data_IF_587971185999
#
_entry.id   IF_587971185999
#
_cell.length_a   1.000
_cell.length_b   1.000
_cell.length_c   1.000
_cell.angle_alpha   90.00
_cell.angle_beta   90.00
_cell.angle_gamma   90.00
#
_symmetry.space_group_name_H-M   'P 1'
#
loop_
_entity.id
_entity.type
_entity.pdbx_description
1 polymer ?
#
# COMPACT_ATOMS: atom_id res chain seq x y z
N UNK A 1 7.23 -5.32 5.78
CA UNK A 1 5.56 -5.36 5.05
C UNK A 1 5.17 -7.02 4.64
N UNK A 2 5.90 -7.82 3.96
CA UNK A 2 5.74 -8.86 3.01
C UNK A 2 6.15 -9.93 4.57
N UNK A 3 6.61 -10.34 5.48
CA UNK A 3 6.74 -11.01 6.65
C UNK A 3 5.78 -10.89 7.17
N UNK A 4 5.24 -9.63 7.47
CA UNK A 4 4.32 -9.20 8.44
C UNK A 4 2.46 -9.96 7.86
N UNK A 5 2.54 -9.32 6.33
CA UNK A 5 1.23 -9.90 5.77
C UNK A 5 1.32 -11.30 5.57
N UNK A 6 2.53 -12.16 5.31
CA UNK A 6 2.24 -13.66 5.15
C UNK A 6 1.80 -13.98 6.49
N UNK A 7 2.70 -13.70 7.81
CA UNK A 7 2.60 -13.99 9.45
C UNK A 7 0.89 -13.69 9.87
N UNK A 8 0.51 -12.75 9.50
CA UNK A 8 -1.03 -12.94 9.82
C UNK A 8 -2.16 -13.61 8.65
N UNK A 9 -1.54 -13.47 7.56
CA UNK A 9 -2.75 -14.75 6.84
C UNK A 9 -2.42 -15.43 6.96
N UNK A 10 -1.63 -16.22 7.66
CA UNK A 10 -1.32 -17.45 7.97
C UNK A 10 -1.94 -17.94 9.30
N UNK A 11 -2.15 -16.92 9.99
CA UNK A 11 -2.27 -17.29 11.55
C UNK A 11 -4.38 -16.85 11.60
N UNK A 12 -4.57 -15.65 10.60
CA UNK A 12 -6.14 -14.97 11.23
C UNK A 12 -6.50 -15.52 9.20
N UNK A 13 -5.84 -15.89 8.69
CA UNK A 13 -6.46 -16.21 7.08
C UNK A 13 -6.50 -14.46 6.32
N UNK A 14 -6.94 -15.09 4.91
CA UNK A 14 -6.57 -13.78 3.59
C UNK A 14 -7.58 -12.43 4.51
N UNK A 15 -7.80 -11.23 4.78
CA UNK A 15 -8.48 -10.44 5.05
C UNK A 15 -8.91 -9.68 4.28
N UNK A 16 -10.17 -8.99 3.91
CA UNK A 16 -10.75 -8.35 3.01
C UNK A 16 -9.76 -6.97 2.53
N UNK A 17 -9.54 -6.35 3.60
CA UNK A 17 -8.50 -5.56 3.19
C UNK A 17 -6.70 -5.49 4.11
N UNK A 18 -5.63 -5.19 3.76
CA UNK A 18 -4.95 -4.78 4.28
C UNK A 18 -4.48 -4.72 5.29
N UNK A 19 -5.69 -3.12 5.31
CA UNK A 19 -5.65 -2.50 6.64
C UNK A 19 -6.55 -3.51 7.42
N UNK A 20 -7.08 -4.25 6.95
CA UNK A 20 -7.77 -5.35 8.66
C UNK A 20 -7.17 -5.60 9.60
N UNK A 21 -5.97 -6.29 8.99
CA UNK A 21 -4.99 -6.43 9.95
C UNK A 21 -4.66 -5.77 10.96
N UNK A 22 -4.88 -4.96 11.08
CA UNK A 22 -5.12 -3.46 12.05
C UNK A 22 -6.16 -4.45 13.74
N UNK A 23 -7.28 -4.92 13.00
CA UNK A 23 -8.21 -5.35 13.93
C UNK A 23 -8.12 -7.07 14.29
N UNK A 24 -7.63 -7.66 13.57
CA UNK A 24 -7.29 -9.28 13.39
C UNK A 24 -6.06 -8.93 14.57
N UNK A 25 -4.92 -8.64 14.86
CA UNK A 25 -3.66 -8.66 15.39
C UNK A 25 -3.92 -8.46 16.95
N UNK A 26 -4.18 -9.43 17.76
CA UNK A 26 -4.48 -9.25 19.07
C UNK A 26 -3.13 -9.03 20.14
N UNK A 27 -3.18 -7.82 20.22
CA UNK A 27 -2.55 -7.00 20.98
C UNK A 27 -1.57 -5.82 20.21
N UNK A 28 -1.26 -5.66 19.50
CA UNK A 28 -0.63 -4.35 19.54
C UNK A 28 -1.23 -3.93 17.71
N UNK A 29 -2.18 -3.19 18.27
CA UNK A 29 -2.62 -1.69 17.54
C UNK A 29 -1.64 -1.17 16.79
N UNK A 30 -0.25 -0.96 17.14
CA UNK A 30 0.66 0.30 16.75
C UNK A 30 1.66 -0.64 15.79
N UNK A 31 1.66 -2.39 15.46
CA UNK A 31 2.61 -2.78 14.93
C UNK A 31 1.94 -2.71 13.08
N UNK A 32 0.71 -2.61 13.57
CA UNK A 32 0.15 -2.22 11.58
C UNK A 32 0.96 -0.85 11.29
N UNK A 33 0.54 0.37 12.02
CA UNK A 33 0.98 1.44 11.54
C UNK A 33 2.53 2.08 11.71
N UNK A 34 3.55 1.23 12.53
CA UNK A 34 4.70 0.78 12.55
C UNK A 34 5.31 0.26 11.44
N UNK A 35 5.11 -0.59 10.75
CA UNK A 35 5.43 -1.82 9.43
C UNK A 35 5.25 -0.52 8.48
N UNK A 36 3.57 0.22 8.35
CA UNK A 36 3.28 1.11 7.46
C UNK A 36 4.67 2.19 7.33
N UNK A 37 4.80 2.94 8.41
CA UNK A 37 5.46 3.97 8.77
C UNK A 37 7.24 4.05 8.28
N UNK A 38 7.52 2.57 8.61
CA UNK A 38 8.47 1.97 8.46
C UNK A 38 8.67 2.08 6.43
N UNK A 39 8.03 1.31 6.57
CA UNK A 39 7.41 0.85 4.80
C UNK A 39 7.59 2.42 3.92
N UNK A 40 6.56 3.34 4.39
CA UNK A 40 6.64 4.56 3.86
C UNK A 40 8.08 6.10 4.08
N UNK A 41 8.86 5.46 5.37
CA UNK A 41 10.08 6.07 5.71
C UNK A 41 11.03 5.51 4.17
N UNK A 42 11.07 4.23 4.44
CA UNK A 42 12.16 3.48 3.17
C UNK A 42 11.82 3.74 1.89
N UNK A 43 10.74 4.15 1.40
CA UNK A 43 9.77 4.59 0.26
C UNK A 43 10.21 5.87 -0.22
N UNK A 44 10.69 7.10 0.46
CA UNK A 44 10.65 8.17 0.63
C UNK A 44 12.09 8.68 -0.19
N UNK A 45 13.54 8.32 0.32
CA UNK A 45 14.22 8.70 -0.60
C UNK A 45 14.65 7.82 -1.73
N UNK A 46 14.13 6.75 -2.10
CA UNK A 46 14.07 6.11 -3.52
C UNK A 46 13.04 6.99 -4.43
N UNK A 47 11.86 7.18 -4.35
CA UNK A 47 10.77 7.92 -4.69
C UNK A 47 11.22 9.25 -4.88
N UNK A 48 11.27 9.79 -4.25
CA UNK A 48 11.86 11.31 -4.74
C UNK A 48 13.01 11.58 -4.97
N UNK A 49 14.52 10.80 -5.09
CA UNK A 49 15.22 10.97 -5.76
C UNK A 49 15.36 10.58 -6.91
N UNK A 50 14.25 9.53 -7.52
CA UNK A 50 14.29 9.25 -8.54
C UNK A 50 13.11 9.28 -9.46
N UNK A 51 12.62 9.86 -9.23
CA UNK A 51 11.58 10.36 -10.27
C UNK A 51 11.55 11.39 -10.57
N UNK A 52 11.01 12.04 -12.05
CA UNK A 52 11.42 13.10 -12.97
C UNK A 52 11.09 14.33 -12.04
N UNK A 53 11.16 15.14 -12.31
CA UNK A 53 10.78 15.96 -12.16
C UNK A 53 9.24 16.87 -12.43
N UNK A 54 9.19 16.55 -13.12
CA UNK A 54 7.99 16.61 -14.21
C UNK A 54 6.85 15.75 -13.29
N UNK A 55 7.06 15.15 -12.81
CA UNK A 55 5.85 13.99 -12.08
C UNK A 55 6.07 13.79 -10.52
N UNK A 56 7.18 14.61 -9.90
CA UNK A 56 7.77 13.99 -8.55
C UNK A 56 6.41 14.34 -7.51
N UNK A 57 5.60 15.59 -7.84
CA UNK A 57 4.13 14.93 -7.24
C UNK A 57 3.51 14.36 -6.83
N UNK A 58 3.42 12.84 -7.91
CA UNK A 58 3.56 11.69 -7.59
C UNK A 58 3.96 10.92 -6.58
N UNK A 59 4.91 11.16 -6.61
CA UNK A 59 6.32 10.26 -5.33
C UNK A 59 5.85 10.80 -3.96
N UNK A 60 5.39 12.17 -4.10
CA UNK A 60 4.73 13.15 -3.14
C UNK A 60 3.92 12.53 -2.26
N UNK A 61 2.83 12.24 -3.07
CA UNK A 61 1.52 11.18 -2.69
C UNK A 61 0.97 10.06 -2.58
N UNK A 62 2.34 9.62 -3.26
CA UNK A 62 2.61 7.89 -2.50
C UNK A 62 2.93 8.24 -1.15
N UNK A 63 4.02 8.35 -0.72
CA UNK A 63 4.76 9.10 0.41
C UNK A 63 3.98 9.07 1.71
N UNK A 64 3.03 10.44 1.07
CA UNK A 64 2.19 11.03 2.07
C UNK A 64 0.50 9.90 2.09
N UNK A 65 0.30 9.28 1.21
CA UNK A 65 -0.75 8.73 1.52
C UNK A 65 -0.72 7.62 2.56
N UNK A 66 0.93 6.95 2.03
CA UNK A 66 1.06 5.85 2.82
C UNK A 66 1.48 6.40 4.57
N UNK A 67 1.95 7.24 4.70
CA UNK A 67 1.73 8.09 5.96
C UNK A 67 0.14 8.10 6.55
N UNK A 68 -0.75 8.77 6.00
CA UNK A 68 -2.09 8.98 6.33
C UNK A 68 -2.60 7.63 6.58
N UNK A 69 -2.66 6.80 6.29
CA UNK A 69 -2.69 5.39 6.08
C UNK A 69 -2.07 5.10 7.34
N UNK A 70 -1.19 5.10 7.71
CA UNK A 70 -0.76 4.52 8.92
C UNK A 70 -0.90 5.50 9.87
N UNK A 71 -1.21 6.66 9.70
CA UNK A 71 -2.08 7.46 11.26
C UNK A 71 -2.96 7.36 11.50
N UNK A 72 -4.12 6.95 10.05
CA UNK A 72 -5.49 6.82 10.52
C UNK A 72 -5.65 4.60 10.39
N UNK A 73 -5.24 4.30 11.02
CA UNK A 73 -5.39 2.87 11.18
C UNK A 73 -6.78 1.94 10.92
N UNK A 74 -7.59 3.09 12.12
CA UNK A 74 -8.69 2.39 12.41
C UNK A 74 -9.75 3.05 11.78
N UNK A 75 -9.72 2.51 10.64
CA UNK A 75 -10.87 2.84 9.40
C UNK A 75 -12.26 2.69 9.69
N UNK A 76 -12.78 1.50 10.86
CA UNK A 76 -13.76 1.83 10.78
C UNK A 76 -14.42 2.73 12.08
N UNK A 77 -13.58 3.39 12.42
CA UNK A 77 -13.65 5.27 13.11
C UNK A 77 -14.41 6.25 11.99
N UNK A 78 -15.69 6.74 12.52
CA UNK A 78 -16.03 7.79 11.38
C UNK A 78 -15.50 8.61 10.79
N UNK A 79 -14.26 9.26 11.31
CA UNK A 79 -13.70 10.55 11.42
C UNK A 79 -11.80 9.68 10.18
N UNK A 80 -11.95 8.71 11.38
CA UNK A 80 -10.48 8.03 10.89
C UNK A 80 -10.59 7.43 9.53
N UNK A 81 -11.48 6.67 9.22
CA UNK A 81 -12.72 6.33 8.26
C UNK A 81 -12.46 6.50 6.88
N UNK A 82 -12.91 8.21 7.15
CA UNK A 82 -12.94 9.25 5.84
C UNK A 82 -11.54 9.56 5.43
N UNK A 83 -10.73 9.45 6.58
CA UNK A 83 -9.20 10.05 6.20
C UNK A 83 -8.63 8.83 5.42
N UNK A 84 -8.60 8.01 6.07
CA UNK A 84 -8.12 6.54 5.68
C UNK A 84 -8.47 6.37 4.16
N UNK A 85 -9.32 6.17 4.04
CA UNK A 85 -10.23 5.86 2.47
C UNK A 85 -9.98 6.73 1.42
N UNK A 86 -9.80 7.99 1.79
CA UNK A 86 -9.28 9.27 1.02
C UNK A 86 -8.06 9.32 0.43
N UNK A 87 -6.88 8.99 1.38
CA UNK A 87 -5.67 8.59 1.41
C UNK A 87 -5.44 7.38 0.80
N UNK A 88 -5.44 6.40 0.97
CA UNK A 88 -5.83 4.67 0.48
C UNK A 88 -6.16 5.03 -1.14
N UNK A 89 -7.42 6.05 -1.78
CA UNK A 89 -7.84 6.22 -3.14
C UNK A 89 -6.60 6.97 -3.36
N UNK A 90 -5.81 7.89 -2.84
CA UNK A 90 -5.41 8.80 -3.63
C UNK A 90 -3.66 8.41 -4.24
N UNK A 91 -3.11 7.38 -2.50
CA UNK A 91 -2.30 6.70 -2.82
C UNK A 91 -2.27 5.47 -4.11
N UNK A 92 -3.62 4.85 -3.89
CA UNK A 92 -3.82 3.98 -5.36
C UNK A 92 -3.51 4.54 -6.93
N UNK A 93 -4.20 5.71 -6.98
CA UNK A 93 -4.21 6.44 -8.12
C UNK A 93 -2.72 6.96 -8.73
N UNK A 94 -2.21 8.08 -7.42
CA UNK A 94 -0.94 7.79 -7.60
C UNK A 94 -0.04 6.99 -8.01
N UNK A 95 0.05 5.97 -7.08
CA UNK A 95 0.70 4.81 -7.43
C UNK A 95 0.79 4.37 -8.96
N UNK A 96 -0.12 4.07 -9.43
CA UNK A 96 -1.01 3.53 -10.81
C UNK A 96 -0.33 4.44 -11.85
N UNK A 97 -0.75 6.11 -11.58
CA UNK A 97 0.19 7.14 -12.26
C UNK A 97 1.73 6.57 -12.70
N UNK A 98 2.17 6.67 -11.78
CA UNK A 98 3.81 6.92 -11.11
C UNK A 98 4.29 5.43 -11.94
N UNK A 99 4.03 4.14 -11.55
CA UNK A 99 3.91 3.23 -11.91
C UNK A 99 4.01 3.22 -13.93
N UNK A 100 2.72 3.83 -14.57
CA UNK A 100 2.70 4.00 -15.92
C UNK A 100 4.00 4.22 -16.31
N UNK A 101 4.17 5.76 -15.57
CA UNK A 101 5.03 7.01 -16.29
C UNK A 101 6.50 5.76 -15.98
N UNK A 102 6.75 5.09 -14.86
CA UNK A 102 8.38 4.71 -14.71
C UNK A 102 8.71 3.74 -14.91
N UNK A 103 8.07 2.59 -15.00
CA UNK A 103 7.81 0.91 -15.28
C UNK A 103 6.95 0.82 -16.64
N UNK A 104 6.11 2.07 -17.46
CA UNK A 104 5.37 1.32 -18.32
C UNK A 104 3.90 0.44 -17.65
N UNK A 105 4.02 -0.90 -17.81
CA UNK A 105 2.97 -1.54 -17.72
C UNK A 105 2.88 -1.90 -16.49
N UNK A 106 2.44 -1.86 -15.54
CA UNK A 106 2.28 -2.83 -14.14
C UNK A 106 1.73 -3.95 -13.81
N UNK A 107 2.76 -4.58 -14.37
CA UNK A 107 2.07 -6.14 -14.53
C UNK A 107 1.73 -6.72 -13.35
N UNK A 108 2.29 -6.46 -11.78
CA UNK A 108 2.45 -7.24 -11.10
C UNK A 108 0.65 -6.28 -10.56
N UNK A 109 0.50 -5.30 -10.15
CA UNK A 109 -0.60 -4.69 -10.13
C UNK A 109 -2.15 -5.12 -10.79
N UNK A 110 -1.51 -5.62 -11.77
CA UNK A 110 -2.63 -6.17 -13.13
C UNK A 110 -3.11 -7.30 -12.32
N UNK A 111 -2.07 -8.10 -12.36
CA UNK A 111 -2.22 -9.79 -11.54
C UNK A 111 -2.93 -9.72 -10.03
N UNK A 112 -2.53 -8.69 -9.24
CA UNK A 112 -3.55 -8.49 -8.13
C UNK A 112 -4.81 -8.07 -8.56
N UNK A 113 -5.28 -7.39 -9.54
CA UNK A 113 -6.56 -6.93 -9.81
C UNK A 113 -7.02 -8.04 -10.05
N UNK A 114 -6.59 -8.97 -10.79
CA UNK A 114 -6.94 -10.27 -11.70
C UNK A 114 -7.55 -11.41 -10.42
N UNK A 115 -6.33 -11.83 -9.46
CA UNK A 115 -6.63 -12.44 -8.40
C UNK A 115 -8.19 -11.83 -7.52
N UNK A 116 -8.17 -10.78 -7.44
CA UNK A 116 -9.44 -9.95 -6.96
C UNK A 116 -10.42 -10.16 -7.60
N UNK A 117 -10.57 -10.16 -8.88
CA UNK A 117 -12.09 -10.57 -9.47
C UNK A 117 -12.34 -12.04 -8.90
N UNK A 118 -11.23 -12.64 -9.03
CA UNK A 118 -11.45 -14.08 -8.82
C UNK A 118 -12.01 -14.12 -7.44
N UNK A 119 -11.64 -13.79 -6.57
CA UNK A 119 -11.27 -13.86 -4.88
C UNK A 119 -12.28 -12.83 -4.56
N UNK A 120 -13.61 -12.48 -4.81
CA UNK A 120 -14.43 -11.29 -4.84
C UNK A 120 -14.58 -11.04 -3.63
N UNK A 121 -14.16 -11.52 -2.17
CA UNK A 121 -14.76 -11.34 -1.13
C UNK A 121 -13.32 -10.54 -0.75
N UNK A 122 -12.21 -11.41 -0.82
CA UNK A 122 -10.73 -10.20 -0.56
C UNK A 122 -10.13 -9.69 -1.54
N UNK A 123 -11.35 -8.90 -2.38
CA UNK A 123 -11.14 -8.29 -3.65
C UNK A 123 -10.19 -6.86 -3.31
N UNK A 124 -10.15 -6.04 -2.42
CA UNK A 124 -9.35 -5.12 -1.82
C UNK A 124 -7.93 -5.09 -1.50
N UNK A 125 -7.70 -6.52 -0.50
CA UNK A 125 -6.12 -7.14 -0.16
C UNK A 125 -5.63 -7.63 -1.26
N UNK A 126 -5.95 -8.25 -2.66
CA UNK A 126 -5.14 -8.35 -3.69
C UNK A 126 -4.63 -7.39 -4.42
N UNK A 127 -5.63 -6.48 -4.44
CA UNK A 127 -5.63 -5.04 -5.27
C UNK A 127 -4.44 -4.04 -4.48
N UNK A 128 -4.89 -3.80 -3.17
CA UNK A 128 -3.28 -3.17 -2.47
C UNK A 128 -2.17 -4.10 -2.25
N UNK A 129 -2.26 -5.39 -2.28
CA UNK A 129 -1.06 -6.13 -2.64
C UNK A 129 -0.08 -6.14 -3.52
N UNK A 130 -1.19 -6.24 -4.57
CA UNK A 130 -0.85 -6.17 -5.70
C UNK A 130 0.26 -4.72 -6.62
N UNK A 131 -0.93 -3.94 -5.89
CA UNK A 131 -0.47 -1.86 -6.07
C UNK A 131 1.08 -2.00 -5.32
N UNK A 132 1.03 -1.96 -3.87
CA UNK A 132 2.05 -1.97 -3.08
C UNK A 132 3.34 -2.79 -3.54
N UNK A 133 3.56 -4.38 -3.73
CA UNK A 133 3.68 -5.03 -4.11
C UNK A 133 4.50 -4.96 -5.31
N UNK A 134 3.96 -4.00 -6.45
CA UNK A 134 4.43 -3.61 -7.84
C UNK A 134 5.47 -2.43 -7.57
N UNK A 135 4.85 -1.49 -6.42
CA UNK A 135 5.63 0.07 -6.14
C UNK A 135 6.81 -0.92 -5.08
N UNK A 136 7.37 -1.17 -4.70
CA UNK A 136 8.46 -1.78 -3.93
C UNK A 136 9.42 -2.57 -4.95
N UNK A 137 8.52 -3.31 -5.92
CA UNK A 137 9.58 -4.07 -7.04
C UNK A 137 10.40 -2.70 -7.36
N UNK A 138 9.48 -1.70 -8.13
CA UNK A 138 10.13 -0.52 -8.79
C UNK A 138 11.16 0.38 -8.01
N UNK A 139 10.82 0.31 -7.11
CA UNK A 139 11.78 1.15 -5.83
C UNK A 139 13.19 -0.27 -5.97
N UNK A 140 12.88 -1.05 -5.92
CA UNK A 140 14.07 -1.69 -5.27
C UNK A 140 14.66 -1.61 -6.98
N UNK A 141 14.59 -1.64 -8.05
CA UNK A 141 14.73 -2.09 -9.34
C UNK A 141 15.42 -0.40 -9.36
N UNK A 142 15.08 0.39 -9.27
CA UNK A 142 15.59 1.95 -9.30
C UNK A 142 17.00 1.91 -8.30
N UNK A 143 16.95 1.03 -7.09
CA UNK A 143 18.29 1.46 -6.11
C UNK A 143 19.33 0.44 -6.68
N UNK A 144 19.09 -0.13 -7.53
CA UNK A 144 20.18 -1.23 -8.33
C UNK A 144 20.56 -1.08 -9.75
#
# INVERSE_FOLDING_TARGET
>A
MALYLLFTCLSFGVPNSISETYYRTFGSKWVFSGVLFAAASFAVAPLLNHTSESYQFLAFFIVAGIFFVAASPAFRDEFEGKVHTGAALILCFATIAWLILTAGVPYIAIAGVLVGIIRRREFIFWLELGLLANLYKEIFVLLF
#
